data_IF_710045870333
#
_entry.id   IF_710045870333
#
_cell.length_a   1.000
_cell.length_b   1.000
_cell.length_c   1.000
_cell.angle_alpha   90.00
_cell.angle_beta   90.00
_cell.angle_gamma   90.00
#
_symmetry.space_group_name_H-M   'P 1'
#
loop_
_entity.id
_entity.type
_entity.pdbx_description
1 polymer ?
#
# COMPACT_ATOMS: atom_id res chain seq x y z
N UNK A 1 15.39 -12.10 -14.69
CA UNK A 1 15.60 -12.10 -12.94
C UNK A 1 14.23 -12.31 -12.38
N UNK A 2 14.19 -11.97 -11.24
CA UNK A 2 12.86 -12.10 -10.45
C UNK A 2 12.15 -11.39 -10.53
N UNK A 3 12.26 -10.28 -10.52
CA UNK A 3 11.18 -9.16 -10.88
C UNK A 3 10.27 -9.09 -12.04
N UNK A 4 11.19 -10.05 -13.37
CA UNK A 4 10.11 -10.67 -14.69
C UNK A 4 8.94 -11.45 -13.76
N UNK A 5 9.35 -12.40 -12.96
CA UNK A 5 8.57 -13.86 -12.57
C UNK A 5 7.62 -13.50 -11.42
N UNK A 6 7.72 -11.81 -10.88
CA UNK A 6 6.62 -11.55 -10.13
C UNK A 6 6.19 -10.78 -10.85
N UNK A 7 6.05 -9.97 -11.57
CA UNK A 7 4.90 -9.05 -13.08
C UNK A 7 4.40 -9.78 -13.57
N UNK A 8 4.91 -11.04 -14.01
CA UNK A 8 4.03 -12.13 -15.07
C UNK A 8 2.58 -12.35 -14.08
N UNK A 9 3.66 -12.75 -12.95
CA UNK A 9 2.00 -13.34 -11.63
C UNK A 9 1.65 -12.70 -10.96
N UNK A 10 2.03 -11.48 -11.29
CA UNK A 10 0.70 -10.32 -10.43
C UNK A 10 0.13 -10.34 -12.09
N UNK A 11 -0.06 -9.89 -12.97
CA UNK A 11 -0.73 -9.65 -14.22
C UNK A 11 -1.51 -11.22 -14.25
N UNK A 12 -1.15 -11.90 -13.95
CA UNK A 12 -2.14 -13.91 -14.17
C UNK A 12 -2.68 -13.25 -13.12
N UNK A 13 -2.94 -12.97 -12.14
CA UNK A 13 -3.66 -12.72 -11.11
C UNK A 13 -4.67 -11.90 -11.44
N UNK A 14 -4.17 -10.90 -11.54
CA UNK A 14 -5.09 -9.44 -12.21
C UNK A 14 -6.03 -10.43 -12.81
N UNK A 15 -5.40 -10.59 -14.60
CA UNK A 15 -6.66 -11.20 -15.04
C UNK A 15 -7.18 -12.43 -14.68
N UNK A 16 -6.92 -13.20 -13.53
CA UNK A 16 -7.52 -14.15 -13.55
C UNK A 16 -9.08 -13.67 -12.33
N UNK A 17 -8.64 -12.92 -11.95
CA UNK A 17 -10.28 -11.92 -10.53
C UNK A 17 -10.59 -11.02 -11.54
N UNK A 18 -10.43 -10.54 -12.20
CA UNK A 18 -11.10 -9.21 -13.73
C UNK A 18 -12.15 -10.07 -13.36
N UNK A 19 -12.97 -9.45 -12.86
CA UNK A 19 -14.61 -9.68 -12.74
C UNK A 19 -14.99 -8.65 -12.38
N UNK A 20 -15.52 -7.85 -13.17
CA UNK A 20 -15.89 -6.31 -13.25
C UNK A 20 -17.39 -6.33 -12.43
N UNK A 21 -17.88 -7.15 -12.70
CA UNK A 21 -19.41 -7.06 -12.24
C UNK A 21 -19.61 -7.74 -10.70
N UNK A 22 -18.76 -8.77 -10.56
CA UNK A 22 -18.91 -9.38 -9.21
C UNK A 22 -17.91 -8.40 -7.97
N UNK A 23 -17.01 -8.39 -8.77
CA UNK A 23 -16.32 -7.30 -7.59
C UNK A 23 -17.17 -5.88 -7.03
N UNK A 24 -18.25 -5.82 -7.71
CA UNK A 24 -19.45 -4.85 -7.61
C UNK A 24 -19.85 -5.16 -6.34
N UNK A 25 -20.24 -6.36 -5.89
CA UNK A 25 -21.44 -7.14 -5.08
C UNK A 25 -20.68 -7.42 -4.55
N UNK A 26 -21.98 -7.22 -3.22
CA UNK A 26 -21.77 -7.21 -1.58
C UNK A 26 -20.62 -8.56 -1.34
N UNK A 27 -19.81 -8.86 -0.83
CA UNK A 27 -19.24 -9.75 -0.05
C UNK A 27 -17.95 -10.25 -1.14
N UNK A 28 -18.24 -9.53 -2.54
CA UNK A 28 -17.07 -9.46 -3.30
C UNK A 28 -15.59 -8.73 -3.37
N UNK A 29 -15.82 -8.03 -2.55
CA UNK A 29 -14.58 -6.91 -2.83
C UNK A 29 -13.26 -7.21 -2.43
N UNK A 30 -12.68 -8.23 -2.02
CA UNK A 30 -11.56 -8.69 -1.89
C UNK A 30 -10.99 -9.09 -3.05
N UNK A 31 -12.10 -9.14 -4.37
CA UNK A 31 -11.41 -8.97 -5.81
C UNK A 31 -10.41 -7.96 -6.04
N UNK A 32 -11.20 -6.79 -5.28
CA UNK A 32 -10.56 -5.59 -5.94
C UNK A 32 -9.56 -5.59 -5.22
N UNK A 33 -8.48 -5.96 -4.04
CA UNK A 33 -7.66 -5.93 -3.77
C UNK A 33 -6.83 -6.92 -4.33
N UNK A 34 -6.90 -7.93 -5.01
CA UNK A 34 -6.40 -8.88 -5.61
C UNK A 34 -5.76 -8.53 -7.00
N UNK A 35 -7.21 -7.71 -7.52
CA UNK A 35 -7.19 -7.35 -9.11
C UNK A 35 -5.56 -5.82 -8.80
N UNK A 36 -5.44 -4.93 -8.01
CA UNK A 36 -4.41 -4.48 -7.54
C UNK A 36 -2.90 -4.77 -7.68
N UNK A 37 -2.98 -6.15 -7.86
CA UNK A 37 -1.49 -6.63 -7.12
C UNK A 37 -0.12 -6.34 -8.61
N UNK A 38 -0.81 -5.92 -9.57
CA UNK A 38 0.12 -5.30 -10.65
C UNK A 38 0.77 -3.98 -9.62
N UNK A 39 -0.28 -2.89 -9.20
CA UNK A 39 0.15 -1.61 -8.81
C UNK A 39 1.02 -1.96 -8.11
N UNK A 40 0.64 -2.92 -6.54
CA UNK A 40 1.81 -3.09 -5.62
C UNK A 40 3.01 -4.04 -5.95
N UNK A 41 3.09 -4.33 -7.40
CA UNK A 41 4.38 -4.99 -7.66
C UNK A 41 5.07 -3.78 -8.37
N UNK A 42 4.56 -2.56 -8.72
CA UNK A 42 5.19 -2.15 -9.38
C UNK A 42 5.87 -0.73 -8.46
N UNK A 43 4.57 -0.49 -7.37
CA UNK A 43 5.74 -0.07 -6.63
C UNK A 43 6.57 -0.57 -5.85
N UNK A 44 6.48 -2.10 -5.02
CA UNK A 44 7.74 -2.38 -4.61
C UNK A 44 9.12 -3.01 -5.69
N UNK A 45 8.96 -2.52 -7.17
CA UNK A 45 10.21 -3.01 -7.82
C UNK A 45 10.37 -1.35 -8.86
N UNK A 46 10.24 -0.53 -7.87
CA UNK A 46 10.19 0.94 -8.34
C UNK A 46 9.98 1.29 -10.06
N UNK A 47 8.42 1.03 -10.19
CA UNK A 47 8.36 1.05 -12.15
C UNK A 47 7.49 2.00 -11.95
N UNK A 48 8.09 3.27 -11.23
CA UNK A 48 7.16 4.57 -11.55
C UNK A 48 6.92 4.62 -13.04
N UNK A 49 7.58 4.88 -13.94
CA UNK A 49 6.93 5.30 -15.63
C UNK A 49 5.64 4.33 -15.43
N UNK A 50 6.17 3.11 -15.54
CA UNK A 50 4.98 2.13 -15.82
C UNK A 50 4.12 2.86 -15.10
N UNK A 51 3.84 2.39 -13.79
CA UNK A 51 2.77 3.47 -12.78
C UNK A 51 2.06 4.53 -13.57
N UNK A 52 2.95 5.40 -13.72
CA UNK A 52 2.31 6.80 -14.26
C UNK A 52 1.64 6.77 -15.43
N UNK A 53 2.14 5.94 -16.41
CA UNK A 53 1.35 5.55 -17.92
C UNK A 53 0.21 4.95 -17.49
N UNK A 54 -0.16 4.50 -16.61
CA UNK A 54 -1.82 3.64 -16.36
C UNK A 54 -2.68 4.43 -15.45
N UNK A 55 -3.91 4.94 -16.25
CA UNK A 55 -4.93 5.40 -16.15
C UNK A 55 -5.74 4.75 -14.96
N UNK A 56 -6.34 5.37 -13.88
CA UNK A 56 -7.50 4.95 -12.73
C UNK A 56 -8.67 3.59 -13.58
N UNK A 57 -7.83 2.28 -13.31
CA UNK A 57 -8.88 1.47 -14.00
C UNK A 57 -10.73 1.42 -13.87
N UNK A 58 -10.88 1.82 -12.59
CA UNK A 58 -12.45 1.48 -11.98
C UNK A 58 -12.78 2.77 -11.04
N UNK A 59 -13.01 3.91 -11.17
CA UNK A 59 -12.82 5.39 -10.64
C UNK A 59 -13.93 5.05 -10.50
N UNK A 60 -15.35 4.27 -10.23
CA UNK A 60 -16.29 3.87 -9.73
C UNK A 60 -16.11 3.11 -8.42
N UNK A 61 -14.97 2.72 -8.51
CA UNK A 61 -14.98 1.72 -6.91
C UNK A 61 -14.23 2.41 -5.84
N UNK A 62 -14.07 2.70 -4.90
CA UNK A 62 -13.65 3.60 -3.74
C UNK A 62 -11.92 3.01 -3.76
N UNK A 63 -12.27 1.68 -3.19
CA UNK A 63 -10.51 0.94 -2.64
C UNK A 63 -9.59 0.88 -3.58
N UNK A 64 -10.11 0.87 -4.94
CA UNK A 64 -9.48 0.68 -6.34
C UNK A 64 -8.86 1.79 -7.00
N UNK A 65 -9.57 3.24 -6.70
CA UNK A 65 -9.15 4.27 -6.87
C UNK A 65 -8.18 4.80 -5.46
N UNK A 66 -8.62 4.41 -4.47
CA UNK A 66 -7.51 4.76 -3.16
C UNK A 66 -5.85 4.16 -3.48
N UNK A 67 -6.11 3.04 -3.88
CA UNK A 67 -4.56 2.23 -4.73
C UNK A 67 -3.92 2.69 -5.39
N UNK A 68 -4.96 3.23 -6.60
CA UNK A 68 -3.98 3.42 -7.79
C UNK A 68 -3.79 4.89 -6.87
N UNK A 69 -4.03 5.50 -6.27
CA UNK A 69 -3.41 6.85 -5.68
C UNK A 69 -2.33 6.93 -5.09
N UNK A 70 -2.28 5.82 -3.84
CA UNK A 70 -1.04 5.28 -3.29
C UNK A 70 -0.11 5.25 -4.52
N UNK A 71 -0.25 4.25 -5.28
CA UNK A 71 1.00 4.22 -6.50
C UNK A 71 1.13 5.27 -7.16
N UNK A 72 0.46 6.40 -7.37
CA UNK A 72 0.65 7.71 -8.63
C UNK A 72 1.66 8.14 -7.27
N UNK A 73 0.99 8.68 -6.01
CA UNK A 73 1.72 8.86 -4.77
C UNK A 73 2.82 9.20 -4.78
N UNK A 74 3.00 7.78 -4.70
CA UNK A 74 4.50 6.99 -4.69
C UNK A 74 6.05 7.41 -5.75
N UNK A 75 4.45 7.08 -6.87
CA UNK A 75 5.71 7.07 -7.64
C UNK A 75 6.26 8.78 -8.42
N UNK A 76 5.32 9.34 -8.38
CA UNK A 76 5.64 11.27 -8.27
C UNK A 76 6.38 11.82 -7.30
N UNK A 77 6.52 11.47 -5.66
CA UNK A 77 7.79 11.16 -4.30
C UNK A 77 9.62 10.97 -5.62
N UNK A 78 9.11 9.76 -5.43
CA UNK A 78 9.93 8.70 -6.29
C UNK A 78 10.97 9.77 -7.35
N UNK A 79 9.66 10.52 -8.32
CA UNK A 79 10.46 11.12 -9.23
C UNK A 79 10.64 12.93 -9.14
N UNK A 80 10.19 13.12 -7.65
CA UNK A 80 10.27 14.09 -7.53
C UNK A 80 9.62 15.52 -7.76
N UNK A 81 7.51 14.69 -8.22
CA UNK A 81 7.34 15.52 -8.94
C UNK A 81 6.10 15.78 -7.44
N UNK A 82 6.29 16.78 -6.74
CA UNK A 82 5.70 16.82 -4.73
C UNK A 82 4.29 17.31 -5.43
N UNK A 83 4.40 18.05 -6.36
CA UNK A 83 3.07 18.42 -6.74
C UNK A 83 1.71 17.85 -6.56
N UNK A 84 2.51 16.92 -7.74
CA UNK A 84 1.44 15.76 -7.93
C UNK A 84 1.17 14.84 -6.83
N UNK A 85 2.38 14.45 -6.11
CA UNK A 85 2.43 13.77 -4.76
C UNK A 85 1.30 13.99 -3.50
N UNK A 86 1.71 15.40 -3.53
CA UNK A 86 0.17 16.10 -2.67
C UNK A 86 -1.38 15.84 -3.14
N UNK A 87 -1.19 16.17 -4.37
CA UNK A 87 -2.55 15.79 -5.31
C UNK A 87 -2.97 14.44 -4.99
N UNK A 88 -1.95 13.29 -4.96
CA UNK A 88 -2.38 12.21 -5.16
C UNK A 88 -2.94 11.54 -3.51
N UNK A 89 -1.87 12.15 -2.41
CA UNK A 89 -2.05 11.79 -0.88
C UNK A 89 -3.33 12.56 -0.79
N UNK A 90 -4.04 13.54 -1.16
CA UNK A 90 -5.17 13.78 -0.56
C UNK A 90 -6.05 13.42 -0.35
N UNK A 91 -6.27 12.84 -2.45
CA UNK A 91 -7.29 12.00 -3.02
C UNK A 91 -6.86 10.95 -2.25
N UNK A 92 -5.85 10.20 -1.87
CA UNK A 92 -5.87 8.78 -1.00
C UNK A 92 -6.87 9.16 0.55
N UNK A 93 -5.46 10.32 0.88
CA UNK A 93 -6.57 10.50 2.41
C UNK A 93 -8.01 10.85 2.86
N UNK A 94 -8.53 11.15 1.49
CA UNK A 94 -9.88 11.29 1.84
C UNK A 94 -10.73 10.10 1.67
N UNK A 95 -10.09 8.83 0.72
CA UNK A 95 -10.48 8.16 0.19
C UNK A 95 -10.86 7.02 1.45
N UNK A 96 -9.18 6.89 1.77
CA UNK A 96 -9.18 6.06 3.08
C UNK A 96 -9.91 6.22 4.17
N UNK A 97 -10.40 7.61 4.61
CA UNK A 97 -11.56 8.48 5.62
C UNK A 97 -13.17 7.72 5.34
N UNK A 98 -13.55 7.20 4.15
CA UNK A 98 -14.40 7.17 3.15
C UNK A 98 -15.12 6.13 4.32
N UNK A 99 -16.52 6.36 4.63
CA UNK A 99 -17.40 5.42 5.77
C UNK A 99 -17.90 3.80 4.92
N UNK A 100 -17.70 3.71 2.98
CA UNK A 100 -17.74 2.56 2.46
C UNK A 100 -16.69 1.38 2.29
N UNK A 101 -15.35 2.10 3.10
CA UNK A 101 -13.97 1.33 3.57
C UNK A 101 -14.28 0.39 4.32
N UNK A 102 -14.49 0.54 5.18
CA UNK A 102 -15.11 -0.64 6.40
C UNK A 102 -16.33 -2.23 5.86
N UNK A 103 -16.75 -1.34 5.47
CA UNK A 103 -17.54 -2.57 4.46
C UNK A 103 -17.01 -3.22 3.44
N UNK A 104 -16.05 -3.47 2.93
CA UNK A 104 -15.67 -3.67 1.80
C UNK A 104 -14.62 -4.39 2.38
N UNK A 105 -15.07 -6.16 2.70
CA UNK A 105 -14.06 -6.76 3.31
C UNK A 105 -13.51 -7.81 2.48
N UNK A 106 -12.42 -8.47 3.02
CA UNK A 106 -11.77 -9.21 2.40
C UNK A 106 -12.22 -10.77 2.86
N UNK A 107 -13.44 -11.13 2.08
CA UNK A 107 -13.72 -12.93 2.40
C UNK A 107 -14.34 -12.93 3.88
N UNK A 108 -15.06 -11.95 4.36
CA UNK A 108 -15.53 -11.95 5.76
C UNK A 108 -14.56 -11.14 7.18
N UNK A 109 -13.12 -11.71 6.61
CA UNK A 109 -12.00 -11.72 7.56
C UNK A 109 -11.31 -10.54 8.27
N UNK A 110 -11.61 -9.25 7.29
CA UNK A 110 -10.91 -8.10 7.31
C UNK A 110 -11.34 -6.97 6.50
N UNK A 111 -11.12 -5.81 7.02
CA UNK A 111 -11.89 -4.67 5.75
C UNK A 111 -10.80 -4.29 5.05
N UNK A 112 -11.19 -3.82 4.03
CA UNK A 112 -9.65 -3.28 2.74
C UNK A 112 -9.32 -1.74 3.73
N UNK A 113 -10.34 -1.62 4.49
CA UNK A 113 -9.93 0.01 4.72
C UNK A 113 -8.41 -0.01 5.63
N UNK A 114 -8.14 -1.68 6.61
CA UNK A 114 -6.69 -1.54 7.11
C UNK A 114 -5.79 -1.38 5.33
N UNK A 115 -5.89 -1.88 4.14
CA UNK A 115 -5.13 -1.89 3.22
C UNK A 115 -4.72 -0.08 2.92
N UNK A 116 -5.96 0.30 2.81
CA UNK A 116 -6.51 1.92 2.43
C UNK A 116 -5.42 2.54 3.59
N UNK A 117 -5.36 2.90 4.65
CA UNK A 117 -5.29 3.38 5.91
C UNK A 117 -3.29 3.45 5.99
N UNK A 118 -3.01 1.71 5.72
CA UNK A 118 -1.49 1.42 5.50
C UNK A 118 -1.17 2.22 4.20
N UNK A 119 -1.61 2.32 3.28
CA UNK A 119 -1.60 3.07 1.94
C UNK A 119 -1.00 4.61 2.35
N UNK A 120 -2.02 5.00 2.53
CA UNK A 120 -2.37 6.50 3.18
C UNK A 120 -0.87 6.77 4.09
N UNK A 121 -0.78 6.02 5.11
CA UNK A 121 0.44 6.30 6.25
C UNK A 121 1.54 6.54 5.49
N UNK A 122 1.94 5.35 4.71
CA UNK A 122 3.30 4.99 4.19
C UNK A 122 3.24 5.94 3.30
N UNK A 123 2.42 6.76 1.97
CA UNK A 123 2.72 7.95 1.37
C UNK A 123 3.00 9.37 2.01
N UNK A 124 2.08 9.28 3.73
CA UNK A 124 2.15 10.14 4.51
C UNK A 124 4.10 10.69 5.35
N UNK A 125 4.28 8.96 5.11
CA UNK A 125 5.72 8.63 5.73
C UNK A 125 6.70 9.28 4.72
N UNK A 126 6.30 8.76 3.58
CA UNK A 126 7.35 9.15 2.49
C UNK A 126 7.59 10.71 2.21
N UNK A 127 6.34 11.37 1.89
CA UNK A 127 6.09 12.97 1.92
C UNK A 127 6.93 13.78 2.59
N UNK A 128 6.95 13.41 4.55
CA UNK A 128 7.40 13.61 5.55
C UNK A 128 9.19 13.32 5.33
N UNK A 129 9.67 12.23 4.81
CA UNK A 129 10.84 11.98 4.42
C UNK A 129 11.88 12.83 3.25
N UNK A 130 10.87 13.13 2.36
CA UNK A 130 10.97 14.18 1.17
C UNK A 130 11.04 15.63 1.65
N UNK A 131 10.91 16.17 2.65
CA UNK A 131 10.51 17.11 3.67
C UNK A 131 12.05 17.59 4.90
N UNK A 132 12.07 15.98 5.14
CA UNK A 132 13.94 16.00 5.80
C UNK A 132 12.91 15.91 7.59
N UNK A 133 11.36 15.65 7.69
CA UNK A 133 11.10 15.34 8.81
C UNK A 133 10.78 14.19 8.88
N UNK A 134 11.86 13.04 9.47
CA UNK A 134 11.91 11.91 9.92
C UNK A 134 11.46 11.88 11.18
N UNK A 135 11.14 12.84 11.74
CA UNK A 135 10.02 12.27 13.31
C UNK A 135 8.37 12.19 12.95
N UNK A 136 7.95 12.61 12.12
CA UNK A 136 7.26 12.37 11.15
C UNK A 136 6.51 11.44 10.39
N UNK A 137 8.17 11.05 9.74
CA UNK A 137 7.90 9.87 9.10
C UNK A 137 8.05 8.53 10.07
N UNK A 138 8.75 8.37 10.73
CA UNK A 138 9.09 6.81 11.74
C UNK A 138 7.24 7.16 12.66
N UNK A 139 6.62 8.45 12.96
CA UNK A 139 5.17 8.11 13.59
C UNK A 139 4.46 7.84 12.48
N UNK A 140 4.44 8.08 11.66
CA UNK A 140 3.25 7.27 10.75
C UNK A 140 3.33 6.12 10.09
N UNK A 141 4.72 5.68 9.86
CA UNK A 141 4.54 3.97 9.92
C UNK A 141 4.62 3.13 11.09
N UNK A 142 5.01 3.90 12.16
CA UNK A 142 4.01 3.08 13.53
C UNK A 142 2.76 2.68 13.64
N UNK A 143 2.03 3.97 13.44
CA UNK A 143 1.20 3.73 12.99
C UNK A 143 0.31 2.61 12.11
N UNK A 144 0.95 3.07 10.67
CA UNK A 144 0.77 1.74 9.64
C UNK A 144 1.04 0.62 9.81
N UNK A 145 2.32 -0.25 10.80
CA UNK A 145 2.34 -1.11 11.73
C UNK A 145 1.13 -1.46 12.77
N UNK A 146 0.85 -0.68 13.30
CA UNK A 146 -0.26 -0.70 14.30
C UNK A 146 -1.60 -1.24 13.34
N UNK A 147 -1.82 -0.98 12.53
CA UNK A 147 -2.56 -1.17 11.74
C UNK A 147 -2.48 -3.02 10.87
N UNK A 148 -1.67 -2.91 10.26
CA UNK A 148 -0.89 -4.04 9.76
C UNK A 148 -0.82 -5.12 10.76
N UNK A 149 -0.66 -5.25 12.01
CA UNK A 149 -1.15 -6.23 13.06
C UNK A 149 -2.17 -6.33 13.32
N UNK A 150 -3.47 -5.86 12.94
CA UNK A 150 -5.01 -6.17 13.28
C UNK A 150 -5.44 -7.25 11.80
N UNK A 151 -4.12 -7.17 11.01
CA UNK A 151 -4.55 -7.66 9.39
C UNK A 151 -4.43 -9.10 10.26
N UNK A 152 -5.58 -10.30 10.26
CA UNK A 152 -4.86 -11.91 10.32
C UNK A 152 -4.14 -12.30 8.63
N UNK A 153 -3.30 -13.44 9.55
CA UNK A 153 -2.50 -13.84 8.33
C UNK A 153 -3.24 -14.22 7.12
N UNK A 154 -2.84 -13.98 6.16
CA UNK A 154 -3.43 -14.53 4.91
C UNK A 154 -2.24 -14.58 4.08
N UNK A 155 -2.61 -15.61 2.37
CA UNK A 155 -1.68 -15.68 1.40
C UNK A 155 -2.91 -15.76 0.36
N UNK A 156 -2.00 -14.32 -0.22
CA UNK A 156 -0.94 -13.65 -0.19
C UNK A 156 -1.47 -12.62 0.90
N UNK A 157 -0.11 -11.94 1.46
CA UNK A 157 -0.56 -10.81 2.90
C UNK A 157 -1.25 -9.91 2.24
N UNK A 158 -2.18 -9.30 3.33
CA UNK A 158 -3.25 -8.10 3.12
C UNK A 158 -2.57 -6.97 2.64
N UNK A 159 -1.10 -6.79 3.05
CA UNK A 159 -0.41 -5.81 2.66
C UNK A 159 0.62 -6.31 1.74
N UNK A 160 1.36 -5.75 0.69
CA UNK A 160 2.30 -5.81 -0.34
C UNK A 160 3.86 -6.41 0.55
N UNK A 161 3.87 -5.73 1.38
CA UNK A 161 5.01 -5.07 1.64
C UNK A 161 5.43 -5.16 3.61
N UNK A 162 5.60 -6.20 3.90
CA UNK A 162 5.57 -5.74 5.72
C UNK A 162 6.29 -4.02 6.15
N UNK A 163 5.30 -3.25 6.58
CA UNK A 163 5.13 -2.30 6.85
C UNK A 163 7.11 -2.01 7.96
N UNK A 164 6.49 -3.34 8.60
CA UNK A 164 8.02 -2.61 9.75
C UNK A 164 9.58 -2.60 8.84
N UNK A 165 9.66 -2.81 7.15
CA UNK A 165 10.72 -3.27 6.77
C UNK A 165 10.90 -2.11 6.39
N UNK A 166 10.06 -0.60 6.21
CA UNK A 166 9.74 0.87 5.68
C UNK A 166 9.99 1.37 7.49
N UNK A 167 9.71 1.18 8.49
CA UNK A 167 10.00 1.40 9.40
C UNK A 167 11.20 1.41 9.95
N UNK A 168 11.71 0.29 9.66
CA UNK A 168 13.47 -0.18 10.36
C UNK A 168 14.37 0.86 9.37
N UNK A 169 13.58 0.71 8.22
CA UNK A 169 14.50 1.50 7.22
C UNK A 169 14.73 3.01 7.70
N UNK A 170 13.62 3.70 8.44
CA UNK A 170 13.10 4.95 8.31
C UNK A 170 14.02 5.35 9.47
N UNK A 171 14.11 4.19 10.95
CA UNK A 171 15.05 4.73 11.94
C UNK A 171 16.12 4.26 11.73
N UNK A 172 17.07 3.63 11.10
CA UNK A 172 18.15 3.86 10.57
C UNK A 172 18.75 4.88 10.26
N UNK A 173 18.03 5.46 9.31
CA UNK A 173 18.14 6.88 8.18
C UNK A 173 17.98 7.94 9.15
N UNK A 174 17.48 7.86 10.51
CA UNK A 174 17.49 8.69 11.68
C UNK A 174 18.45 8.52 12.85
N UNK A 175 19.19 7.97 12.18
CA UNK A 175 20.76 7.45 13.76
C UNK A 175 20.36 6.18 14.27
N UNK A 176 18.80 5.42 14.16
CA UNK A 176 18.49 5.17 15.79
C UNK A 176 18.42 3.57 15.36
N UNK A 177 19.50 3.22 15.54
CA UNK A 177 20.06 1.78 14.57
C UNK A 177 19.54 0.30 15.40
N UNK A 178 19.41 0.60 17.24
CA UNK A 178 19.05 0.16 18.50
C UNK A 178 17.57 -0.29 18.29
N UNK A 179 16.77 0.59 17.82
CA UNK A 179 15.34 0.86 17.17
C UNK A 179 14.93 -0.09 15.97
N UNK A 180 15.63 0.13 15.12
CA UNK A 180 15.49 -0.62 14.12
C UNK A 180 15.95 -2.01 14.25
N UNK A 181 17.13 -2.60 14.59
CA UNK A 181 16.98 -4.21 15.28
C UNK A 181 16.21 -4.59 15.61
N UNK A 182 15.37 -3.91 16.62
CA UNK A 182 14.24 -4.13 17.29
C UNK A 182 13.01 -4.26 16.86
N UNK A 183 12.84 -3.27 15.60
CA UNK A 183 11.44 -3.71 14.65
C UNK A 183 11.84 -4.91 13.92
N UNK A 184 12.84 -5.03 13.05
CA UNK A 184 13.34 -5.81 12.30
C UNK A 184 13.28 -7.33 12.97
N UNK A 185 13.85 -7.64 14.33
CA UNK A 185 13.40 -8.72 14.80
C UNK A 185 12.24 -9.16 15.39
N UNK A 186 11.54 -7.90 15.27
CA UNK A 186 9.56 -7.94 15.24
C UNK A 186 9.13 -8.56 14.39
N UNK A 187 10.06 -8.30 13.19
CA UNK A 187 9.11 -8.78 11.89
C UNK A 187 9.90 -10.11 11.58
N UNK A 188 10.63 -10.48 11.77
CA UNK A 188 11.12 -11.99 11.95
C UNK A 188 10.66 -13.16 12.22
N UNK A 189 9.87 -12.65 13.78
CA UNK A 189 9.03 -13.38 14.42
C UNK A 189 7.98 -13.73 14.18
N UNK A 190 7.30 -12.66 13.22
CA UNK A 190 5.79 -12.72 13.25
C UNK A 190 5.33 -13.67 11.65
N UNK A 191 6.47 -13.35 11.20
CA UNK A 191 6.70 -13.63 9.60
C UNK A 191 7.61 -14.41 8.96
N UNK A 192 8.39 -15.49 9.86
CA UNK A 192 9.34 -16.21 9.78
C UNK A 192 10.11 -16.99 8.53
#
# INVERSE_FOLDING_TARGET
>A
GSSKIAQDAARQTAQRVNLPDLMRQPGFAGLQHYWMTPWFDNVRFGRWDEIRAVPNPAPDLPYVTAIWNYAQAMAAIRQGRMEDANTHYAALSKLAADPIMPTLMVWDRYPLAHAANIAERTVNAELALARGDQAAAIAALAEAVTIEDRIPYDEPPGWHSPVRQSLGAALLVAGRAADAEKVYREELSRNP
#
